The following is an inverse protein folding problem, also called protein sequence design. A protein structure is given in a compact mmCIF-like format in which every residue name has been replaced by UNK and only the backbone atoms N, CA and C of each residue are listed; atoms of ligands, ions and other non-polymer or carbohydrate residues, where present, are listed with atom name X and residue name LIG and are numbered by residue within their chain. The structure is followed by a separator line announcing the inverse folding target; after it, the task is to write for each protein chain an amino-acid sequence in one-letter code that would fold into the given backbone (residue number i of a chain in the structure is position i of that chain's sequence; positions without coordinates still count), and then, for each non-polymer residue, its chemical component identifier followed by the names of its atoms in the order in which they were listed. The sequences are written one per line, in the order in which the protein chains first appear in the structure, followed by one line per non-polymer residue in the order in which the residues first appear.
data_IF_463366495322
#
_entry.id   IF_463366495322
#
_cell.length_a   1.000
_cell.length_b   1.000
_cell.length_c   1.000
_cell.angle_alpha   90.00
_cell.angle_beta   90.00
_cell.angle_gamma   90.00
#
_symmetry.space_group_name_H-M   'P 1'
#
loop_
_entity.id
_entity.type
_entity.pdbx_description
1 polymer ?
#
# COMPACT_ATOMS: atom_id res chain seq x y z
N UNK A 1 10.16 2.95 4.63
CA UNK A 1 8.68 2.51 4.75
C UNK A 1 8.29 3.35 4.47
N UNK A 2 6.80 3.72 3.87
CA UNK A 2 5.98 4.46 3.48
C UNK A 2 4.33 3.01 3.79
N UNK A 3 3.96 3.66 4.99
CA UNK A 3 2.66 3.22 5.10
C UNK A 3 1.54 4.04 4.78
N UNK A 4 0.09 3.19 4.02
CA UNK A 4 -1.04 3.90 3.76
C UNK A 4 -2.20 3.02 4.28
N UNK A 5 -3.00 3.99 5.08
CA UNK A 5 -4.19 3.56 5.39
C UNK A 5 -5.13 2.50 4.57
N UNK A 6 -5.60 1.38 4.44
CA UNK A 6 -6.40 1.29 3.70
C UNK A 6 -7.89 1.95 3.51
N UNK A 7 -8.19 2.84 4.35
CA UNK A 7 -9.47 3.92 4.27
C UNK A 7 -9.23 4.90 3.68
N UNK A 8 -7.76 5.27 3.06
CA UNK A 8 -7.13 6.49 2.58
C UNK A 8 -7.87 6.52 1.60
N UNK A 9 -8.73 8.34 0.91
CA UNK A 9 -9.11 8.72 0.02
C UNK A 9 -8.06 8.08 -1.48
N UNK A 10 -6.53 8.77 -1.26
CA UNK A 10 -5.58 7.96 -2.20
C UNK A 10 -4.91 6.95 -1.93
N UNK A 11 -5.99 5.68 -1.45
CA UNK A 11 -5.42 3.83 -1.26
C UNK A 11 -5.14 3.81 -2.75
N UNK A 12 -6.11 3.57 -3.50
CA UNK A 12 -5.96 3.43 -5.09
C UNK A 12 -4.65 3.56 -5.81
N UNK A 13 -4.64 4.90 -5.94
CA UNK A 13 -3.12 5.40 -6.11
C UNK A 13 -1.84 4.82 -5.36
N UNK A 14 -1.75 5.21 -4.55
CA UNK A 14 -0.56 4.31 -3.54
C UNK A 14 -0.81 3.11 -3.40
N UNK A 15 -1.50 1.99 -3.85
CA UNK A 15 -1.25 0.62 -4.62
C UNK A 15 -0.97 0.11 -5.84
N UNK A 16 -1.08 1.49 -6.95
CA UNK A 16 -0.72 0.88 -8.07
C UNK A 16 0.92 1.93 -8.32
N UNK A 17 1.09 2.88 -7.33
CA UNK A 17 2.39 3.87 -7.66
C UNK A 17 3.36 3.12 -8.35
N UNK A 18 3.73 1.86 -7.45
CA UNK A 18 4.95 1.84 -8.25
C UNK A 18 5.41 0.94 -9.05
N UNK A 19 3.64 -0.31 -9.41
CA UNK A 19 3.44 -0.83 -10.68
C UNK A 19 3.65 -0.19 -11.46
N UNK A 20 3.06 1.20 -11.66
CA UNK A 20 2.69 1.91 -12.98
C UNK A 20 4.49 2.77 -13.29
N UNK A 21 5.24 2.45 -12.40
CA UNK A 21 6.43 3.57 -12.19
C UNK A 21 7.18 2.07 -13.01
N UNK A 22 7.01 1.02 -12.85
CA UNK A 22 8.06 -0.16 -13.25
C UNK A 22 7.44 -0.78 -14.76
N UNK A 23 5.96 -0.31 -15.05
CA UNK A 23 5.78 -0.56 -16.62
C UNK A 23 6.60 0.69 -16.90
N UNK A 24 6.39 1.99 -16.83
CA UNK A 24 7.32 3.13 -17.60
C UNK A 24 8.57 2.60 -17.60
N UNK A 25 9.48 2.07 -16.61
CA UNK A 25 10.94 1.49 -16.75
C UNK A 25 11.06 0.11 -17.41
N UNK A 26 10.28 -0.45 -17.70
CA UNK A 26 9.95 -1.34 -19.11
C UNK A 26 10.69 -0.57 -20.30
N UNK A 27 9.64 0.03 -20.20
CA UNK A 27 9.11 0.73 -21.67
C UNK A 27 10.48 1.33 -21.99
N UNK A 28 11.13 2.04 -21.25
CA UNK A 28 12.52 3.21 -21.46
C UNK A 28 13.51 1.77 -21.42
N UNK A 29 13.88 0.86 -20.40
CA UNK A 29 14.64 -0.43 -21.25
C UNK A 29 14.25 -0.28 -22.66
N UNK A 30 13.44 -0.56 -22.87
CA UNK A 30 13.10 -1.28 -24.24
C UNK A 30 13.14 -0.35 -25.57
N UNK A 31 13.47 0.91 -25.08
CA UNK A 31 14.15 1.86 -25.32
C UNK A 31 14.98 2.51 -25.68
N UNK A 32 16.10 1.98 -25.01
CA UNK A 32 17.13 1.95 -24.86
C UNK A 32 17.93 2.73 -23.20
N UNK A 33 17.09 3.37 -22.63
CA UNK A 33 17.62 3.81 -21.05
C UNK A 33 18.19 2.80 -20.59
N UNK A 34 19.35 2.99 -19.59
CA UNK A 34 19.73 2.36 -18.52
C UNK A 34 19.45 1.90 -17.36
N UNK A 35 18.03 1.63 -17.09
CA UNK A 35 17.41 0.76 -16.39
C UNK A 35 17.82 0.58 -15.13
N UNK A 36 18.39 -0.58 -15.47
CA UNK A 36 18.97 -1.90 -14.24
C UNK A 36 19.20 -0.90 -12.74
N UNK A 37 19.49 -2.09 -11.82
CA UNK A 37 19.51 -1.07 -10.46
C UNK A 37 20.47 -0.04 -10.48
N UNK A 38 21.85 -0.37 -11.19
CA UNK A 38 22.81 0.72 -11.20
C UNK A 38 22.45 1.81 -12.24
N UNK A 39 21.51 1.53 -12.85
CA UNK A 39 21.99 2.64 -14.39
C UNK A 39 21.26 4.15 -13.73
N UNK A 40 22.60 4.41 -14.98
CA UNK A 40 22.46 6.21 -14.96
C UNK A 40 20.78 6.98 -15.12
N UNK A 41 19.78 6.11 -15.52
CA UNK A 41 18.70 6.44 -16.07
C UNK A 41 17.42 5.64 -15.08
N UNK A 42 17.33 4.69 -14.31
CA UNK A 42 16.29 4.90 -12.91
C UNK A 42 16.84 5.46 -12.02
N UNK A 43 17.31 6.20 -12.11
CA UNK A 43 16.81 7.77 -11.00
C UNK A 43 15.32 8.61 -11.20
N UNK A 44 15.92 8.74 -12.50
CA UNK A 44 14.21 9.15 -13.19
C UNK A 44 12.98 8.66 -12.16
N UNK A 45 12.80 7.51 -12.33
CA UNK A 45 11.55 6.72 -11.73
C UNK A 45 11.02 6.54 -10.48
N UNK A 46 10.05 6.94 -10.26
CA UNK A 46 9.46 7.30 -8.60
C UNK A 46 9.09 6.11 -7.61
N UNK A 47 9.17 6.27 -6.47
CA UNK A 47 8.63 5.10 -5.34
C UNK A 47 9.93 3.62 -5.62
N UNK A 48 10.71 3.95 -6.00
CA UNK A 48 11.58 3.16 -5.94
C UNK A 48 12.77 2.66 -4.74
N UNK A 49 12.83 3.89 -4.00
CA UNK A 49 13.88 4.28 -3.23
C UNK A 49 12.98 4.17 -1.86
N UNK A 50 11.43 3.14 -2.04
CA UNK A 50 11.02 3.05 -0.51
C UNK A 50 10.19 1.51 -1.11
N UNK A 51 10.08 0.70 0.50
CA UNK A 51 9.11 -0.33 0.62
C UNK A 51 7.90 0.52 0.75
N UNK A 52 6.51 0.10 0.05
CA UNK A 52 5.73 0.38 0.27
C UNK A 52 4.33 -0.34 1.01
N UNK A 53 3.77 0.03 1.87
CA UNK A 53 3.23 -1.32 2.97
C UNK A 53 1.62 -0.50 3.04
N UNK A 54 0.54 -1.34 2.32
CA UNK A 54 -1.16 -1.18 3.08
C UNK A 54 -1.63 -1.68 4.58
N UNK A 55 -1.81 -0.65 5.12
CA UNK A 55 -2.13 -1.24 6.52
C UNK A 55 -3.89 -1.15 6.47
N UNK A 56 -4.18 -2.84 6.88
CA UNK A 56 -5.18 -3.28 7.28
C UNK A 56 -5.42 -3.71 8.40
N UNK A 57 -7.23 -3.40 8.42
CA UNK A 57 -7.81 -3.66 9.79
C UNK A 57 -8.54 -5.04 9.67
N UNK A 58 -9.05 -6.01 11.16
CA UNK A 58 -9.59 -6.54 11.02
C UNK A 58 -11.49 -6.88 10.50
N UNK A 59 -11.42 -5.67 10.75
CA UNK A 59 -12.81 -4.99 9.98
C UNK A 59 -12.98 -4.48 8.68
N UNK A 60 -11.48 -4.30 8.12
CA UNK A 60 -11.27 -4.29 6.48
C UNK A 60 -11.53 -5.70 5.89
N UNK A 61 -10.56 -6.56 6.37
CA UNK A 61 -11.00 -8.21 6.13
C UNK A 61 -11.96 -8.95 6.00
N UNK A 62 -12.62 -8.42 7.28
CA UNK A 62 -14.46 -9.08 7.12
C UNK A 62 -15.32 -8.73 6.00
N UNK A 63 -14.86 -7.03 5.98
CA UNK A 63 -15.50 -6.81 4.06
C UNK A 63 -15.10 -7.58 3.26
N UNK A 64 -13.74 -7.79 2.55
CA UNK A 64 -13.35 -8.53 2.29
C UNK A 64 -13.67 -10.04 1.66
N UNK A 65 -13.59 -10.64 2.81
CA UNK A 65 -14.56 -11.89 3.02
C UNK A 65 -16.12 -11.71 2.90
N UNK A 66 -16.58 -10.83 3.37
CA UNK A 66 -18.08 -10.38 2.87
C UNK A 66 -18.85 -10.14 1.62
N UNK A 67 -17.78 -9.52 0.95
CA UNK A 67 -18.29 -8.94 -0.67
C UNK A 67 -18.65 -7.57 -0.18
N UNK A 68 -18.67 -6.68 1.09
CA UNK A 68 -19.35 -5.36 1.68
C UNK A 68 -17.94 -4.55 1.11
N UNK A 69 -18.94 -3.27 1.79
CA UNK A 69 -18.31 -2.00 1.23
C UNK A 69 -17.36 -1.06 2.01
N UNK A 70 -16.69 -0.71 1.73
CA UNK A 70 -15.45 0.16 2.25
C UNK A 70 -15.91 1.77 1.82
N UNK A 71 -15.10 2.20 2.43
CA UNK A 71 -15.54 3.35 2.89
C UNK A 71 -14.15 4.51 3.39
N UNK A 72 -13.57 5.17 1.86
CA UNK A 72 -12.65 6.07 2.08
C UNK A 72 -12.67 7.65 2.49
N UNK A 73 -12.39 7.42 3.85
CA UNK A 73 -12.82 8.66 4.74
C UNK A 73 -11.45 9.51 4.38
N UNK A 74 -11.76 10.93 4.25
CA UNK A 74 -11.00 11.99 4.74
C UNK A 74 -10.78 12.24 5.95
N UNK A 75 -9.31 12.54 5.71
CA UNK A 75 -8.71 12.77 7.04
C UNK A 75 -8.73 14.22 7.39
N UNK A 76 -9.25 15.23 6.98
CA UNK A 76 -9.80 16.38 7.11
C UNK A 76 -11.46 15.84 7.53
N UNK A 77 -11.96 16.08 8.78
CA UNK A 77 -13.57 16.33 9.08
C UNK A 77 -14.03 14.65 8.87
N UNK A 78 -13.58 13.50 8.17
CA UNK A 78 -13.83 12.18 8.97
C UNK A 78 -14.91 11.92 7.90
N UNK A 79 -15.62 12.38 7.11
CA UNK A 79 -16.52 11.95 6.28
C UNK A 79 -15.66 11.10 4.81
N UNK A 80 -17.08 10.16 4.50
CA UNK A 80 -16.61 9.13 3.41
C UNK A 80 -16.59 10.07 2.08
N UNK A 81 -15.71 9.90 1.09
CA UNK A 81 -14.93 10.51 -0.02
C UNK A 81 -15.53 10.04 -1.17
N UNK A 82 -15.36 8.62 -0.70
CA UNK A 82 -15.87 7.28 -1.35
C UNK A 82 -15.53 6.20 -1.29
N UNK A 83 -17.09 5.44 -1.77
CA UNK A 83 -17.34 3.95 -1.66
C UNK A 83 -16.63 2.90 -2.47
N UNK A 84 -16.08 1.75 -2.06
CA UNK A 84 -15.58 1.04 -3.33
C UNK A 84 -15.84 -0.38 -2.33
N UNK A 85 -16.37 -1.25 -3.33
CA UNK A 85 -16.30 -3.06 -2.84
C UNK A 85 -14.49 -3.39 -2.17
N UNK A 86 -14.61 -3.76 -0.81
CA UNK A 86 -13.34 -4.14 -0.03
C UNK A 86 -12.48 -4.79 -0.26
N UNK A 87 -13.33 -5.94 -1.13
CA UNK A 87 -12.79 -7.41 -2.09
C UNK A 87 -12.20 -7.05 -3.26
N UNK A 88 -12.68 -5.61 -4.19
CA UNK A 88 -12.18 -4.99 -5.51
C UNK A 88 -10.87 -4.43 -4.81
N UNK A 89 -10.74 -3.94 -3.62
CA UNK A 89 -10.15 -3.33 -3.01
C UNK A 89 -8.39 -4.36 -2.90
N UNK A 90 -9.15 -4.92 -2.25
CA UNK A 90 -8.06 -6.07 -1.97
C UNK A 90 -7.61 -6.60 -3.00
N UNK A 91 -8.43 -6.89 -3.79
CA UNK A 91 -7.58 -7.64 -5.34
C UNK A 91 -6.77 -6.59 -6.14
N UNK A 92 -6.55 -5.47 -5.93
CA UNK A 92 -5.69 -4.30 -6.68
C UNK A 92 -4.18 -4.76 -5.79
N UNK A 93 -4.43 -4.42 -4.22
CA UNK A 93 -3.60 -4.96 -3.40
C UNK A 93 -2.69 -6.19 -4.10
N UNK A 94 -3.31 -7.21 -4.23
CA UNK A 94 -2.42 -8.57 -4.80
C UNK A 94 -2.30 -8.85 -5.84
N UNK A 95 -2.91 -7.50 -6.60
CA UNK A 95 -2.29 -7.55 -8.11
C UNK A 95 -1.02 -6.66 -8.49
N UNK A 96 -1.09 -5.76 -7.76
CA UNK A 96 -0.18 -4.97 -8.01
C UNK A 96 0.88 -5.85 -7.15
N UNK A 97 1.17 -6.32 -6.01
CA UNK A 97 2.13 -7.19 -5.03
C UNK A 97 2.11 -8.60 -5.85
N UNK A 98 1.69 -8.57 -6.70
CA UNK A 98 2.01 -10.12 -7.96
C UNK A 98 2.72 -9.56 -9.08
N UNK A 99 2.33 -7.99 -9.40
CA UNK A 99 3.29 -7.91 -10.20
C UNK A 99 4.78 -6.85 -10.27
N UNK A 100 4.95 -6.02 -8.99
CA UNK A 100 6.42 -5.83 -8.71
C UNK A 100 6.62 -5.97 -6.88
N UNK A 101 5.79 -6.88 -6.56
CA UNK A 101 6.25 -6.93 -5.02
C UNK A 101 6.31 -6.26 -4.23
N UNK A 102 5.24 -4.92 -4.42
CA UNK A 102 4.56 -3.81 -3.46
C UNK A 102 3.36 -3.44 -4.21
N UNK A 103 2.07 -3.31 -2.81
CA UNK A 103 2.78 -2.71 -1.78
C UNK A 103 2.74 -4.32 -0.39
N UNK A 104 3.46 -4.38 0.58
CA UNK A 104 3.20 -5.41 1.44
C UNK A 104 1.89 -4.72 2.16
N UNK A 105 1.80 -5.44 3.35
CA UNK A 105 0.64 -5.77 4.52
C UNK A 105 0.84 -5.66 5.40
N UNK A 106 0.07 -4.75 6.37
CA UNK A 106 0.13 -4.80 7.63
C UNK A 106 -0.92 -4.81 8.44
N UNK A 107 -1.11 -5.65 9.30
CA UNK A 107 -2.26 -5.95 9.90
C UNK A 107 -2.43 -5.55 11.41
N UNK A 108 -2.96 -3.48 11.40
CA UNK A 108 -2.96 -2.89 12.64
C UNK A 108 -3.65 -3.27 13.91
N UNK A 109 -4.60 -3.91 13.74
CA UNK A 109 -5.38 -4.20 14.88
C UNK A 109 -4.95 -5.96 15.38
N UNK A 110 -3.94 -6.57 15.02
CA UNK A 110 -3.29 -7.51 15.19
C UNK A 110 -1.85 -7.76 16.20
N UNK A 111 -1.75 -6.21 14.92
CA UNK A 111 -0.35 -5.61 15.58
C UNK A 111 -0.37 -5.13 16.98
N UNK A 112 -1.42 -4.05 17.28
CA UNK A 112 -2.07 -3.35 18.69
C UNK A 112 -2.57 -4.38 19.47
N UNK A 113 -3.31 -5.52 19.37
CA UNK A 113 -3.95 -6.37 20.00
C UNK A 113 -2.65 -7.64 20.69
N UNK A 114 -1.82 -7.48 20.18
CA UNK A 114 -0.91 -8.35 21.14
C UNK A 114 0.82 -7.57 21.01
N UNK A 115 0.89 -6.51 20.79
CA UNK A 115 1.71 -5.98 21.36
C UNK A 115 1.88 -5.63 23.52
N UNK A 116 3.00 -5.89 23.63
CA UNK A 116 3.23 -6.09 25.26
C UNK A 116 3.39 -4.73 25.72
N UNK A 117 3.30 -3.66 24.93
CA UNK A 117 3.04 -2.21 26.04
C UNK A 117 2.25 -1.46 25.51
N UNK A 118 0.69 -1.57 25.46
CA UNK A 118 -0.52 -0.72 25.36
C UNK A 118 -0.19 0.39 26.31
N UNK A 119 0.37 0.45 27.42
CA UNK A 119 0.26 1.28 27.97
C UNK A 119 1.01 2.72 27.59
N UNK A 120 1.90 2.71 26.47
CA UNK A 120 3.17 3.10 25.83
C UNK A 120 2.61 3.96 24.42
N UNK A 121 1.48 3.42 24.35
CA UNK A 121 0.81 3.97 23.14
C UNK A 121 0.43 3.00 21.86
N UNK A 122 -0.30 3.77 20.95
CA UNK A 122 -0.72 2.90 19.64
C UNK A 122 0.60 2.64 18.62
N UNK A 123 0.87 1.23 18.28
CA UNK A 123 1.62 1.48 17.09
C UNK A 123 1.15 1.85 16.10
N UNK A 124 1.80 2.80 14.98
CA UNK A 124 1.67 3.73 14.16
C UNK A 124 2.25 3.00 12.78
N UNK A 125 3.34 2.67 13.38
CA UNK A 125 4.16 2.34 11.99
C UNK A 125 5.21 0.87 12.34
N UNK A 126 5.62 -0.09 11.49
CA UNK A 126 7.09 -0.85 11.98
C UNK A 126 8.20 -0.39 10.96
N UNK A 127 9.09 -1.11 11.26
CA UNK A 127 10.99 -0.73 10.54
C UNK A 127 10.64 -1.00 8.89
N UNK A 128 11.46 -0.71 7.77
CA UNK A 128 11.38 -1.17 6.84
C UNK A 128 11.52 -2.26 6.31
N UNK A 129 11.47 -3.44 6.89
CA UNK A 129 11.28 -4.71 6.64
C UNK A 129 10.04 -5.77 7.38
N UNK A 130 9.44 -4.36 8.07
CA UNK A 130 8.15 -5.15 8.75
C UNK A 130 7.87 -6.51 9.54
N UNK A 131 8.54 -6.56 10.38
CA UNK A 131 9.00 -7.70 11.51
C UNK A 131 8.45 -7.07 12.68
#
# INVERSE_FOLDING_TARGET
MVILDADHPDIEQFIWCKAIEERKARVLKDAGFEMDMDGVDVFSVQYQNANNSVRVTDEFMHQVLEDGDWHLTARSGGHAMKTVKARDLFRQIAHSAWECADPGLQFDTTINEWHTAPSAGRINASNPCSE
#
